data_IF_087545487243
#
_entry.id   IF_087545487243
#
_cell.length_a   1.000
_cell.length_b   1.000
_cell.length_c   1.000
_cell.angle_alpha   90.00
_cell.angle_beta   90.00
_cell.angle_gamma   90.00
#
_symmetry.space_group_name_H-M   'P 1'
#
loop_
_entity.id
_entity.type
_entity.pdbx_description
1 polymer ?
#
# COMPACT_ATOMS: atom_id res chain seq x y z
N UNK A 1 18.82 25.60 13.93
CA UNK A 1 19.56 23.72 14.25
C UNK A 1 19.43 23.83 12.66
N UNK A 2 20.92 23.98 11.88
CA UNK A 2 20.71 23.36 10.31
C UNK A 2 20.88 21.68 10.37
N UNK A 3 20.06 21.12 9.67
CA UNK A 3 19.42 19.80 9.32
C UNK A 3 21.39 19.56 8.43
N UNK A 4 22.07 18.78 8.94
CA UNK A 4 23.33 18.47 8.21
C UNK A 4 22.82 17.90 6.47
N UNK A 5 23.67 18.65 5.50
CA UNK A 5 23.33 18.82 4.14
C UNK A 5 23.71 16.93 3.70
N UNK A 6 22.63 16.57 3.29
CA UNK A 6 23.52 14.88 3.21
C UNK A 6 24.34 15.26 1.45
N UNK A 7 24.83 14.20 1.36
CA UNK A 7 25.95 14.31 0.24
C UNK A 7 25.10 13.83 -0.72
N UNK A 8 25.21 14.46 -2.25
CA UNK A 8 24.83 13.94 -3.44
C UNK A 8 24.34 12.48 -3.74
N UNK A 9 25.62 11.89 -3.08
CA UNK A 9 25.37 10.12 -3.12
C UNK A 9 24.08 9.71 -2.43
N UNK A 10 23.48 10.40 -1.38
CA UNK A 10 22.76 10.02 -0.20
C UNK A 10 21.64 10.55 -0.86
N UNK A 11 21.58 11.47 -1.17
CA UNK A 11 20.21 12.57 -1.58
C UNK A 11 20.10 11.64 -2.92
N UNK A 12 20.75 11.04 -4.11
CA UNK A 12 20.62 10.50 -5.12
C UNK A 12 19.97 8.89 -4.78
N UNK A 13 20.42 8.38 -3.64
CA UNK A 13 20.59 7.19 -2.73
C UNK A 13 18.17 7.31 -2.30
N UNK A 14 17.96 8.43 -1.75
CA UNK A 14 16.49 8.63 -1.19
C UNK A 14 15.78 8.73 -2.28
N UNK A 15 16.20 9.71 -3.73
CA UNK A 15 15.44 10.09 -4.68
C UNK A 15 15.04 8.70 -5.59
N UNK A 16 16.03 7.79 -5.65
CA UNK A 16 16.41 6.45 -6.19
C UNK A 16 14.92 5.06 -5.57
N UNK A 17 15.04 5.88 -3.85
CA UNK A 17 14.25 4.34 -3.38
C UNK A 17 12.84 4.94 -3.82
N UNK A 18 12.55 6.31 -3.44
CA UNK A 18 11.55 7.06 -3.48
C UNK A 18 10.57 6.71 -4.55
N UNK A 19 11.72 6.82 -5.98
CA UNK A 19 10.83 6.70 -6.85
C UNK A 19 10.85 4.93 -7.56
N UNK A 20 11.12 3.97 -7.03
CA UNK A 20 11.16 2.85 -7.01
C UNK A 20 9.90 2.74 -5.92
N UNK A 21 10.05 3.15 -4.62
CA UNK A 21 8.43 2.96 -4.01
C UNK A 21 6.91 3.23 -4.74
N UNK A 22 7.24 4.20 -5.62
CA UNK A 22 6.08 4.85 -5.93
C UNK A 22 6.01 3.86 -7.61
N UNK A 23 6.63 2.92 -8.13
CA UNK A 23 6.51 2.57 -9.04
C UNK A 23 5.73 1.77 -8.99
N UNK A 24 6.61 0.75 -7.55
CA UNK A 24 5.41 -0.76 -7.06
C UNK A 24 4.11 -0.05 -6.14
N UNK A 25 4.09 1.03 -5.76
CA UNK A 25 2.60 1.62 -5.39
C UNK A 25 1.37 1.49 -6.70
N UNK A 26 2.13 2.14 -8.00
CA UNK A 26 1.44 2.26 -9.06
C UNK A 26 0.81 0.99 -9.64
N UNK A 27 2.21 0.08 -9.67
CA UNK A 27 2.22 -0.94 -10.19
C UNK A 27 1.10 -2.09 -9.79
N UNK A 28 1.08 -2.10 -8.38
CA UNK A 28 -0.14 -3.09 -7.74
C UNK A 28 -1.32 -2.64 -7.52
N UNK A 29 -1.49 -1.22 -7.52
CA UNK A 29 -2.85 -0.36 -8.30
C UNK A 29 -3.71 -0.77 -9.41
N UNK A 30 -2.33 -1.21 -10.05
CA UNK A 30 -2.67 -1.60 -11.70
C UNK A 30 -3.14 -2.91 -12.12
N UNK A 31 -2.25 -3.86 -11.72
CA UNK A 31 -2.32 -5.25 -11.24
C UNK A 31 -4.07 -5.90 -10.62
N UNK A 32 -4.19 -4.79 -9.47
CA UNK A 32 -5.01 -5.19 -8.91
C UNK A 32 -6.98 -4.88 -9.80
N UNK A 33 -6.44 -3.80 -10.17
CA UNK A 33 -7.62 -3.45 -11.11
C UNK A 33 -7.85 -4.13 -12.06
N UNK A 34 -6.42 -4.16 -12.86
CA UNK A 34 -6.76 -5.00 -14.14
C UNK A 34 -7.04 -6.53 -14.17
N UNK A 35 -6.71 -7.13 -12.68
CA UNK A 35 -7.22 -8.30 -12.22
C UNK A 35 -8.42 -8.36 -11.76
N UNK A 36 -9.32 -7.35 -11.51
CA UNK A 36 -10.75 -7.75 -10.78
C UNK A 36 -11.37 -8.43 -11.30
N UNK A 37 -11.74 -8.81 -12.28
CA UNK A 37 -12.51 -9.86 -12.66
C UNK A 37 -12.27 -11.10 -12.73
N UNK A 38 -11.09 -11.23 -12.20
CA UNK A 38 -10.14 -12.40 -12.15
C UNK A 38 -10.14 -12.97 -10.39
N UNK A 39 -10.18 -11.69 -10.01
CA UNK A 39 -9.63 -11.58 -8.34
C UNK A 39 -11.52 -11.77 -7.33
N UNK A 40 -12.44 -11.42 -8.26
CA UNK A 40 -13.72 -11.64 -8.20
C UNK A 40 -14.80 -12.88 -8.24
N UNK A 41 -13.69 -13.49 -8.93
CA UNK A 41 -14.53 -15.24 -9.23
C UNK A 41 -13.50 -15.88 -8.22
N UNK A 42 -12.19 -15.78 -7.56
CA UNK A 42 -11.51 -16.14 -6.56
C UNK A 42 -11.80 -16.02 -4.78
N UNK A 43 -12.04 -15.21 -4.80
CA UNK A 43 -12.34 -14.35 -3.49
C UNK A 43 -13.88 -14.35 -2.98
N UNK A 44 -14.93 -14.07 -3.80
CA UNK A 44 -16.20 -14.18 -3.71
C UNK A 44 -17.13 -14.81 -4.45
N UNK A 45 -18.32 -15.43 -3.94
CA UNK A 45 -18.99 -16.61 -3.78
C UNK A 45 -19.69 -16.14 -5.80
N UNK A 46 -19.60 -17.19 -6.19
CA UNK A 46 -20.34 -17.69 -8.14
C UNK A 46 -21.61 -17.16 -8.06
N UNK A 47 -22.36 -17.22 -6.97
CA UNK A 47 -23.90 -17.11 -6.88
C UNK A 47 -24.45 -15.98 -7.78
N UNK A 48 -23.86 -14.82 -7.40
CA UNK A 48 -24.25 -13.06 -8.06
C UNK A 48 -22.42 -12.93 -8.50
N UNK A 49 -22.13 -12.84 -9.66
CA UNK A 49 -21.05 -12.56 -10.38
C UNK A 49 -20.95 -10.87 -10.32
N UNK A 50 -22.39 -9.77 -10.45
CA UNK A 50 -22.27 -8.84 -10.06
C UNK A 50 -21.61 -8.36 -9.09
N UNK A 51 -22.38 -8.90 -7.91
CA UNK A 51 -22.20 -8.81 -6.46
C UNK A 51 -20.85 -8.98 -6.09
N UNK A 52 -20.28 -10.02 -6.47
CA UNK A 52 -18.91 -10.38 -6.51
C UNK A 52 -18.07 -9.36 -7.44
N UNK A 53 -18.05 -8.89 -8.46
CA UNK A 53 -17.01 -8.08 -9.29
C UNK A 53 -17.20 -6.42 -8.35
N UNK A 54 -18.70 -6.29 -8.09
CA UNK A 54 -18.55 -4.59 -7.23
C UNK A 54 -18.26 -4.82 -5.94
N UNK A 55 -17.92 -6.36 -4.86
CA UNK A 55 -17.39 -5.91 -3.90
C UNK A 55 -15.99 -6.03 -4.34
N UNK A 56 -14.90 -6.64 -5.00
CA UNK A 56 -13.75 -6.71 -5.48
C UNK A 56 -12.98 -5.25 -5.46
N UNK A 57 -14.66 -4.21 -6.83
CA UNK A 57 -14.01 -2.67 -6.56
C UNK A 57 -14.21 -1.88 -5.21
N UNK A 58 -15.19 -2.53 -4.22
CA UNK A 58 -15.41 -2.10 -3.22
C UNK A 58 -13.43 -2.17 -2.48
N UNK A 59 -13.29 -3.47 -2.60
CA UNK A 59 -12.06 -3.73 -1.81
C UNK A 59 -10.82 -2.46 -2.22
N UNK A 60 -10.78 -2.58 -3.44
CA UNK A 60 -9.95 -1.98 -4.30
C UNK A 60 -9.65 -0.55 -3.81
N UNK A 61 -11.53 0.49 -3.56
CA UNK A 61 -11.70 1.61 -3.35
C UNK A 61 -11.33 1.79 -1.73
N UNK A 62 -11.40 1.19 -1.12
CA UNK A 62 -11.31 0.96 0.45
C UNK A 62 -9.62 0.98 0.49
N UNK A 63 -9.17 0.82 -0.35
CA UNK A 63 -7.13 0.89 -0.04
C UNK A 63 -6.99 2.42 -0.35
N UNK A 64 -7.93 2.86 -1.15
CA UNK A 64 -8.08 4.45 -1.69
C UNK A 64 -8.56 5.38 -0.20
N UNK A 65 -9.53 4.67 0.56
CA UNK A 65 -10.35 6.04 1.32
C UNK A 65 -9.10 5.52 2.54
N UNK A 66 -8.40 4.67 2.92
CA UNK A 66 -7.24 4.68 4.46
C UNK A 66 -6.42 4.88 3.79
N UNK A 67 -5.98 5.93 3.18
CA UNK A 67 -4.61 6.82 2.63
C UNK A 67 -4.20 7.96 3.97
N UNK A 68 -5.84 8.47 3.80
CA UNK A 68 -5.76 9.66 4.33
C UNK A 68 -5.67 9.65 6.17
N UNK A 69 -5.57 8.76 6.56
CA UNK A 69 -5.87 7.70 8.00
C UNK A 69 -4.52 7.08 8.02
N UNK A 70 -3.81 6.07 6.96
CA UNK A 70 -2.38 6.00 6.70
C UNK A 70 -1.47 7.68 6.77
N UNK A 71 -1.67 8.54 6.25
CA UNK A 71 -0.89 9.81 6.10
C UNK A 71 -0.70 10.45 7.84
N UNK A 72 -2.09 10.20 8.38
CA UNK A 72 -2.30 10.50 9.74
C UNK A 72 -1.08 10.00 10.67
N UNK A 73 -1.24 8.73 10.56
CA UNK A 73 -0.77 7.84 11.60
C UNK A 73 1.07 7.69 11.24
N UNK A 74 1.11 7.89 10.24
CA UNK A 74 2.29 7.32 9.62
C UNK A 74 3.09 8.95 9.70
N UNK A 75 2.55 9.78 9.19
CA UNK A 75 2.96 11.22 9.68
C UNK A 75 3.58 11.59 10.84
N UNK A 76 2.72 11.77 11.91
CA UNK A 76 2.97 11.31 13.41
C UNK A 76 4.28 10.42 13.69
N UNK A 77 4.11 9.58 13.02
CA UNK A 77 5.34 8.33 13.28
C UNK A 77 6.97 8.99 12.42
N UNK A 78 6.54 9.53 11.54
CA UNK A 78 7.61 10.17 10.56
C UNK A 78 8.10 11.35 11.48
N UNK A 79 7.21 12.28 12.31
CA UNK A 79 8.29 13.17 12.64
C UNK A 79 8.61 12.68 14.23
N UNK A 80 8.17 11.68 15.21
CA UNK A 80 8.48 10.90 16.30
C UNK A 80 10.08 10.08 16.34
N UNK A 81 9.57 9.22 15.16
CA UNK A 81 11.04 8.03 15.17
C UNK A 81 11.60 8.50 13.84
N UNK A 82 11.45 9.07 12.97
CA UNK A 82 12.43 9.99 11.59
C UNK A 82 11.64 9.40 10.57
N UNK A 83 11.70 10.08 9.47
CA UNK A 83 11.14 9.55 8.35
C UNK A 83 11.68 8.84 7.56
N UNK A 84 12.61 8.60 7.42
CA UNK A 84 13.91 7.32 6.94
C UNK A 84 13.37 5.74 7.10
N UNK A 85 12.86 5.67 8.57
CA UNK A 85 12.71 4.66 9.00
C UNK A 85 11.06 4.32 8.76
N UNK A 86 9.78 5.32 9.02
CA UNK A 86 8.75 5.17 8.58
C UNK A 86 8.41 5.24 6.72
N UNK A 87 9.46 5.47 6.34
CA UNK A 87 9.23 4.96 4.59
C UNK A 87 9.03 3.49 4.71
N UNK A 88 10.53 3.21 5.24
CA UNK A 88 11.08 1.35 5.32
C UNK A 88 10.23 0.99 5.91
N UNK A 89 9.30 1.20 6.71
CA UNK A 89 8.03 0.52 7.42
C UNK A 89 6.89 0.37 6.80
N UNK A 90 6.63 1.26 6.02
CA UNK A 90 5.41 1.45 5.32
C UNK A 90 5.98 0.80 3.52
N UNK A 91 7.08 0.63 3.05
CA UNK A 91 7.50 -0.04 1.90
C UNK A 91 7.30 -1.23 2.01
N UNK A 92 7.89 -1.75 3.57
CA UNK A 92 7.99 -3.55 3.86
C UNK A 92 6.79 -3.78 4.05
N UNK A 93 5.77 -3.18 4.90
CA UNK A 93 4.35 -3.28 4.97
C UNK A 93 3.50 -3.47 3.90
N UNK A 94 3.75 -2.95 3.12
CA UNK A 94 2.97 -2.88 1.51
C UNK A 94 3.48 -3.71 0.76
N UNK A 95 4.65 -3.52 0.88
CA UNK A 95 5.40 -5.78 -0.24
C UNK A 95 5.26 -6.90 0.43
N UNK A 96 4.93 -6.76 1.77
CA UNK A 96 4.39 -8.12 2.50
C UNK A 96 3.04 -7.92 2.18
N UNK A 97 2.08 -7.26 2.49
CA UNK A 97 0.61 -7.54 2.06
C UNK A 97 0.34 -7.70 0.49
N UNK A 98 0.61 -6.93 0.00
CA UNK A 98 0.93 -7.94 -1.58
C UNK A 98 1.40 -9.16 -1.62
N UNK A 99 2.49 -9.73 -1.52
CA UNK A 99 3.29 -11.40 -1.39
C UNK A 99 1.94 -11.63 -0.45
N UNK A 100 1.07 -11.40 0.97
CA UNK A 100 0.56 -12.54 1.31
C UNK A 100 -0.95 -12.76 0.36
N UNK A 101 -1.14 -11.59 -0.16
CA UNK A 101 -2.42 -11.60 -1.38
C UNK A 101 -2.10 -12.96 -1.48
N UNK A 102 -1.00 -13.10 -2.36
CA UNK A 102 -0.88 -14.25 -3.45
C UNK A 102 -0.85 -15.73 -2.58
N UNK A 103 -0.49 -15.73 -1.54
CA UNK A 103 -0.83 -16.85 -1.07
C UNK A 103 -2.45 -17.03 -0.10
N UNK A 104 -2.85 -15.97 -0.49
CA UNK A 104 -4.60 -16.11 0.42
C UNK A 104 -5.17 -17.08 -0.34
N UNK A 105 -5.60 -18.28 0.58
CA UNK A 105 -6.84 -18.90 -0.07
C UNK A 105 -7.86 -18.87 -0.67
N UNK A 106 -8.33 -19.38 -1.64
CA UNK A 106 -9.80 -18.89 -2.60
C UNK A 106 -11.35 -19.24 -2.06
N UNK A 107 -12.29 -18.54 -2.59
CA UNK A 107 -13.14 -18.69 -1.83
C UNK A 107 -13.85 -19.83 -1.69
N UNK A 108 -13.25 -20.47 -2.12
CA UNK A 108 -13.91 -22.51 -2.61
C UNK A 108 -12.92 -23.03 -1.57
N UNK A 109 -11.90 -22.70 -1.00
CA UNK A 109 -10.96 -23.21 0.25
C UNK A 109 -12.28 -22.97 1.58
N UNK A 110 -11.77 -21.80 1.59
CA UNK A 110 -12.18 -21.14 2.98
C UNK A 110 -13.55 -19.97 3.42
N UNK A 111 -14.26 -20.04 2.24
CA UNK A 111 -15.44 -19.15 2.30
C UNK A 111 -15.18 -18.17 2.02
N UNK A 112 -16.34 -17.27 2.89
CA UNK A 112 -16.21 -15.72 2.83
C UNK A 112 -14.65 -15.08 4.08
N UNK A 113 -14.03 -16.01 4.35
CA UNK A 113 -12.62 -15.80 5.24
C UNK A 113 -11.70 -15.18 4.10
N UNK A 114 -11.66 -15.73 2.92
CA UNK A 114 -10.85 -15.23 1.49
C UNK A 114 -11.22 -13.73 1.23
N UNK A 115 -12.35 -13.44 1.38
CA UNK A 115 -12.75 -11.67 1.48
C UNK A 115 -12.29 -10.54 2.33
N UNK A 116 -12.46 -11.63 3.69
CA UNK A 116 -12.27 -10.42 4.57
C UNK A 116 -10.60 -10.36 5.00
N UNK A 117 -10.07 -11.81 4.54
CA UNK A 117 -8.03 -11.51 4.65
C UNK A 117 -7.88 -10.79 3.20
N UNK A 118 -8.42 -10.86 2.34
CA UNK A 118 -7.94 -10.09 1.56
C UNK A 118 -8.26 -8.56 1.34
N UNK A 119 -9.87 -8.50 2.41
CA UNK A 119 -9.86 -6.81 2.63
C UNK A 119 -8.91 -6.06 3.87
N UNK A 120 -8.69 -7.15 4.83
CA UNK A 120 -7.44 -6.68 5.54
C UNK A 120 -6.39 -6.52 5.21
N UNK A 121 -5.86 -7.71 4.12
CA UNK A 121 -4.41 -6.93 3.64
C UNK A 121 -4.72 -5.86 2.77
N UNK A 122 -5.36 -5.24 2.07
CA UNK A 122 -6.27 -4.01 1.42
C UNK A 122 -5.52 -3.51 2.27
N UNK A 123 -6.84 -3.13 3.24
CA UNK A 123 -6.40 -2.28 4.33
C UNK A 123 -4.67 -1.45 4.96
N UNK A 124 -4.43 -2.64 5.41
CA UNK A 124 -2.59 -2.09 5.77
C UNK A 124 -2.19 -1.84 4.54
N UNK A 125 -2.37 -2.34 3.35
CA UNK A 125 -1.60 -1.82 2.25
C UNK A 125 -1.59 -0.77 2.11
N UNK A 126 -3.26 0.05 2.01
CA UNK A 126 -3.74 1.49 1.75
C UNK A 126 -3.00 2.37 2.96
N UNK A 127 -3.23 2.00 4.43
CA UNK A 127 -2.62 2.39 5.66
C UNK A 127 -1.24 3.20 5.09
N UNK A 128 -0.34 1.82 4.92
CA UNK A 128 1.15 2.26 4.40
C UNK A 128 1.46 2.97 3.55
N UNK A 129 0.76 2.99 2.92
CA UNK A 129 0.70 4.24 1.13
C UNK A 129 0.55 5.59 1.77
N UNK A 130 -0.50 5.97 2.46
CA UNK A 130 -0.55 7.19 3.18
C UNK A 130 0.90 7.90 3.47
N UNK A 131 1.47 6.84 4.55
CA UNK A 131 2.09 7.42 4.93
C UNK A 131 3.61 7.61 4.32
N UNK A 132 3.32 6.84 2.69
CA UNK A 132 5.07 6.78 1.91
C UNK A 132 5.29 7.61 1.32
N UNK A 133 4.11 8.35 0.75
CA UNK A 133 4.43 9.17 -0.12
C UNK A 133 4.22 10.61 0.02
N UNK A 134 3.70 11.18 1.35
CA UNK A 134 4.38 12.20 2.38
C UNK A 134 5.57 12.06 2.88
N UNK A 135 5.72 11.46 3.43
CA UNK A 135 7.13 11.23 3.92
C UNK A 135 8.18 11.07 3.10
N UNK A 136 8.13 11.03 1.90
CA UNK A 136 9.55 10.76 0.64
C UNK A 136 9.14 12.62 0.14
N UNK A 137 8.42 13.00 -0.29
CA UNK A 137 8.07 14.27 -0.85
C UNK A 137 8.82 15.14 0.40
N UNK A 138 8.16 15.50 1.44
CA UNK A 138 8.62 16.04 2.59
C UNK A 138 10.48 16.23 2.90
N UNK A 139 11.11 14.54 3.27
CA UNK A 139 12.29 14.36 3.37
C UNK A 139 12.74 14.84 2.29
N UNK A 140 12.49 14.52 0.48
CA UNK A 140 13.38 15.42 -0.13
C UNK A 140 13.29 16.60 -0.22
N UNK A 141 12.15 17.44 0.16
CA UNK A 141 12.15 18.97 0.08
C UNK A 141 13.04 19.71 1.60
N UNK A 142 13.40 18.56 2.57
CA UNK A 142 13.87 19.16 3.19
C UNK A 142 15.33 19.24 3.32
N UNK A 143 16.03 18.62 1.97
CA UNK A 143 17.25 18.22 1.57
C UNK A 143 17.26 18.95 0.15
N UNK A 144 16.53 19.93 -0.28
CA UNK A 144 16.72 20.66 -1.77
C UNK A 144 16.71 21.43 -1.23
#
# INVERSE_FOLDING_TARGET
MTAPSLSTKELRRVVIAAAVGNVIEWYDFYIFGSLAAILSVQFFSKTDPVAAFLSTVAIFSVGFLIRPLGAFVFGRIGDLVGRKYTFLITLSGMGLSTALIGVVPSYASIGVAAAFILFFLRLIQGLCLGGEYGGAITYVAEHV
#
